data_IF_808009190937
#
_entry.id   IF_808009190937
#
_cell.length_a   1.000
_cell.length_b   1.000
_cell.length_c   1.000
_cell.angle_alpha   90.00
_cell.angle_beta   90.00
_cell.angle_gamma   90.00
#
_symmetry.space_group_name_H-M   'P 1'
#
loop_
_entity.id
_entity.type
_entity.pdbx_description
1 polymer ?
2 water ?
#
# COMPACT_ATOMS: atom_id res chain seq x y z
N UNK A 1 11.34 16.30 -3.63
CA UNK A 1 11.71 14.89 -3.58
C UNK A 1 11.03 14.21 -2.41
N UNK A 2 10.64 12.95 -2.59
CA UNK A 2 10.12 12.11 -1.51
C UNK A 2 11.21 11.15 -1.08
N UNK A 3 11.50 11.15 0.22
CA UNK A 3 12.36 10.12 0.80
C UNK A 3 11.50 9.02 1.42
N UNK A 4 11.78 7.77 1.06
CA UNK A 4 11.00 6.65 1.56
C UNK A 4 11.94 5.70 2.31
N UNK A 5 11.62 5.39 3.56
CA UNK A 5 12.33 4.40 4.35
C UNK A 5 11.38 3.27 4.72
N UNK A 6 11.85 2.03 4.62
CA UNK A 6 11.07 0.86 5.00
C UNK A 6 11.85 0.11 6.07
N UNK A 7 11.17 -0.24 7.17
CA UNK A 7 11.80 -0.97 8.26
C UNK A 7 11.10 -2.31 8.37
N UNK A 8 11.89 -3.39 8.28
CA UNK A 8 11.35 -4.74 8.24
C UNK A 8 12.35 -5.70 8.86
N UNK A 9 11.84 -6.85 9.35
CA UNK A 9 12.73 -7.94 9.71
C UNK A 9 12.99 -8.86 8.53
N UNK A 10 12.35 -8.61 7.38
CA UNK A 10 12.60 -9.37 6.16
C UNK A 10 12.98 -8.43 5.02
N UNK A 11 14.06 -7.67 5.18
CA UNK A 11 14.35 -6.60 4.21
C UNK A 11 14.44 -7.08 2.77
N UNK A 12 14.86 -8.33 2.54
CA UNK A 12 15.01 -8.84 1.19
C UNK A 12 13.67 -8.98 0.46
N UNK A 13 12.55 -9.03 1.17
CA UNK A 13 11.24 -9.01 0.53
C UNK A 13 11.04 -7.72 -0.27
N UNK A 14 11.72 -6.65 0.10
CA UNK A 14 11.50 -5.35 -0.53
C UNK A 14 12.40 -5.10 -1.74
N UNK A 15 13.06 -6.14 -2.27
CA UNK A 15 13.91 -5.95 -3.44
C UNK A 15 13.20 -5.34 -4.65
N UNK A 16 11.95 -5.68 -4.99
CA UNK A 16 11.34 -5.06 -6.18
C UNK A 16 11.12 -3.58 -6.07
N UNK A 17 11.20 -3.00 -4.86
CA UNK A 17 11.02 -1.57 -4.70
C UNK A 17 11.97 -0.80 -5.60
N UNK A 18 13.19 -1.32 -5.78
CA UNK A 18 14.16 -0.67 -6.66
C UNK A 18 13.73 -0.70 -8.13
N UNK A 19 12.88 -1.63 -8.51
CA UNK A 19 12.36 -1.71 -9.87
C UNK A 19 11.21 -0.72 -10.07
N UNK A 29 16.02 12.78 -9.83
CA UNK A 29 16.01 12.78 -8.38
C UNK A 29 14.65 13.17 -7.80
N UNK A 30 13.66 12.30 -7.96
CA UNK A 30 12.32 12.57 -7.47
C UNK A 30 11.96 11.70 -6.27
N UNK A 31 12.54 10.52 -6.14
CA UNK A 31 12.24 9.62 -5.03
C UNK A 31 13.53 8.94 -4.62
N UNK A 32 13.66 8.69 -3.32
CA UNK A 32 14.77 7.99 -2.72
C UNK A 32 14.20 6.86 -1.86
N UNK A 33 14.74 5.65 -2.00
CA UNK A 33 14.24 4.51 -1.24
C UNK A 33 15.37 3.86 -0.47
N UNK A 34 15.13 3.49 0.78
CA UNK A 34 16.11 2.74 1.54
C UNK A 34 15.42 1.78 2.50
N UNK A 35 15.89 0.54 2.54
CA UNK A 35 15.27 -0.51 3.34
C UNK A 35 16.19 -0.80 4.53
N UNK A 36 15.59 -0.92 5.72
CA UNK A 36 16.34 -1.10 6.96
C UNK A 36 15.91 -2.37 7.64
N UNK A 37 16.88 -3.08 8.22
CA UNK A 37 16.61 -4.28 9.01
C UNK A 37 16.37 -3.88 10.47
N UNK A 38 15.14 -4.10 10.95
CA UNK A 38 14.77 -3.76 12.33
C UNK A 38 15.74 -4.36 13.35
N UNK A 39 16.25 -5.57 13.07
CA UNK A 39 17.16 -6.22 14.01
C UNK A 39 18.44 -5.43 14.23
N UNK A 40 18.73 -4.43 13.40
CA UNK A 40 19.90 -3.59 13.61
C UNK A 40 19.81 -2.78 14.89
N UNK A 41 18.61 -2.62 15.44
CA UNK A 41 18.41 -1.87 16.67
C UNK A 41 18.15 -2.76 17.89
N UNK A 42 18.32 -4.08 17.75
CA UNK A 42 18.36 -4.95 18.92
C UNK A 42 19.76 -4.92 19.53
N UNK A 43 19.86 -5.32 20.80
CA UNK A 43 21.13 -5.28 21.51
C UNK A 43 21.44 -6.60 22.22
N UNK A 44 20.77 -7.69 21.83
CA UNK A 44 21.00 -8.99 22.44
C UNK A 44 21.43 -9.99 21.37
N UNK A 45 22.13 -11.04 21.82
CA UNK A 45 22.58 -12.09 20.91
C UNK A 45 21.40 -12.66 20.13
N UNK A 46 20.22 -12.69 20.74
CA UNK A 46 19.04 -13.20 20.06
C UNK A 46 18.61 -12.31 18.90
N UNK A 47 18.89 -11.01 18.99
CA UNK A 47 18.29 -10.01 18.10
C UNK A 47 16.77 -10.15 18.12
N UNK A 48 16.22 -10.18 19.33
CA UNK A 48 14.81 -10.44 19.53
C UNK A 48 14.00 -9.17 19.29
N UNK A 49 12.92 -9.30 18.51
CA UNK A 49 12.02 -8.19 18.22
C UNK A 49 10.60 -8.45 18.70
N UNK A 50 10.36 -9.54 19.43
CA UNK A 50 9.00 -9.90 19.84
C UNK A 50 9.00 -10.47 21.24
N UNK A 51 7.80 -10.56 21.82
CA UNK A 51 7.61 -11.02 23.19
C UNK A 51 6.13 -11.37 23.37
N UNK A 52 5.84 -12.04 24.48
CA UNK A 52 4.51 -12.59 24.71
C UNK A 52 3.48 -11.46 24.85
N UNK A 53 2.24 -11.70 24.43
CA UNK A 53 1.21 -10.64 24.53
C UNK A 53 0.63 -10.55 25.93
N UNK A 54 0.50 -9.33 26.44
CA UNK A 54 -0.22 -9.09 27.68
C UNK A 54 -1.69 -9.47 27.51
N UNK A 55 -2.23 -10.19 28.48
CA UNK A 55 -3.59 -10.69 28.40
C UNK A 55 -3.74 -11.97 27.62
N UNK A 56 -2.67 -12.49 27.01
CA UNK A 56 -2.73 -13.71 26.23
C UNK A 56 -3.09 -13.42 24.79
N UNK A 57 -2.70 -14.33 23.91
CA UNK A 57 -2.94 -14.12 22.50
C UNK A 57 -2.40 -15.27 21.69
N UNK A 58 -2.74 -15.31 20.40
CA UNK A 58 -2.38 -16.49 19.58
C UNK A 58 -0.96 -16.45 19.04
N UNK A 59 -0.26 -15.32 19.16
CA UNK A 59 1.13 -15.26 18.76
C UNK A 59 1.90 -14.21 19.55
N UNK A 60 3.01 -13.72 19.00
CA UNK A 60 3.87 -12.79 19.71
C UNK A 60 3.70 -11.37 19.17
N UNK A 61 4.07 -10.39 19.99
CA UNK A 61 3.89 -8.98 19.66
C UNK A 61 5.26 -8.32 19.56
N UNK A 62 5.44 -7.46 18.56
CA UNK A 62 6.74 -6.83 18.34
C UNK A 62 7.02 -5.76 19.41
N UNK A 63 8.23 -5.80 19.97
CA UNK A 63 8.60 -4.97 21.11
C UNK A 63 8.60 -3.50 20.76
N UNK A 64 8.12 -2.68 21.69
CA UNK A 64 8.09 -1.24 21.54
C UNK A 64 9.48 -0.59 21.66
N UNK A 65 10.37 -1.04 22.56
CA UNK A 65 11.67 -0.36 22.65
C UNK A 65 12.50 -0.49 21.38
N UNK A 66 12.50 -1.67 20.76
CA UNK A 66 13.24 -1.86 19.52
C UNK A 66 12.72 -0.90 18.46
N UNK A 67 11.39 -0.86 18.29
CA UNK A 67 10.80 0.02 17.29
C UNK A 67 11.01 1.49 17.64
N UNK A 68 10.83 1.84 18.92
CA UNK A 68 11.05 3.22 19.33
C UNK A 68 12.43 3.72 18.96
N UNK A 69 13.45 2.91 19.26
CA UNK A 69 14.82 3.26 18.91
C UNK A 69 14.99 3.42 17.41
N UNK A 70 14.39 2.53 16.63
CA UNK A 70 14.54 2.59 15.18
C UNK A 70 13.88 3.83 14.61
N UNK A 71 12.67 4.13 15.08
CA UNK A 71 11.98 5.32 14.59
C UNK A 71 12.62 6.60 15.14
N UNK A 72 13.23 6.54 16.33
CA UNK A 72 14.00 7.68 16.82
C UNK A 72 15.05 8.09 15.81
N UNK A 73 15.73 7.10 15.23
CA UNK A 73 16.84 7.38 14.31
C UNK A 73 16.35 7.80 12.93
N UNK A 74 15.28 7.17 12.43
CA UNK A 74 14.87 7.36 11.05
C UNK A 74 13.92 8.54 10.88
N UNK A 75 13.06 8.81 11.86
CA UNK A 75 11.99 9.79 11.69
C UNK A 75 12.37 11.15 12.26
N UNK A 76 11.79 12.19 11.67
CA UNK A 76 11.84 13.55 12.19
C UNK A 76 10.43 14.13 12.25
N UNK A 77 10.32 15.42 12.55
CA UNK A 77 9.00 16.04 12.70
C UNK A 77 8.21 16.03 11.39
N UNK A 78 8.90 16.03 10.24
CA UNK A 78 8.23 16.04 8.94
C UNK A 78 7.79 14.66 8.48
N UNK A 79 8.13 13.60 9.19
CA UNK A 79 7.89 12.24 8.71
C UNK A 79 6.41 11.91 8.76
N UNK A 80 5.93 11.25 7.72
CA UNK A 80 4.63 10.59 7.76
C UNK A 80 4.90 9.10 7.95
N UNK A 81 4.57 8.60 9.13
CA UNK A 81 4.78 7.20 9.44
C UNK A 81 3.54 6.41 9.04
N UNK A 82 3.74 5.40 8.19
CA UNK A 82 2.69 4.50 7.72
C UNK A 82 2.90 3.14 8.39
N UNK A 83 1.84 2.58 8.99
CA UNK A 83 1.91 1.27 9.60
C UNK A 83 0.92 0.35 8.89
N UNK A 84 1.39 -0.54 8.03
CA UNK A 84 0.49 -1.50 7.39
C UNK A 84 -0.03 -2.51 8.42
N UNK A 85 -1.36 -2.65 8.47
CA UNK A 85 -1.99 -3.55 9.42
C UNK A 85 -3.43 -3.80 8.96
N UNK A 86 -3.97 -5.00 9.19
CA UNK A 86 -5.38 -5.23 8.83
C UNK A 86 -6.34 -4.48 9.73
N UNK A 87 -5.86 -3.88 10.81
CA UNK A 87 -6.71 -3.08 11.67
C UNK A 87 -6.77 -1.63 11.22
N UNK A 88 -6.21 -1.30 10.05
CA UNK A 88 -6.06 0.08 9.64
C UNK A 88 -7.14 0.54 8.67
N UNK A 89 -7.11 1.84 8.37
CA UNK A 89 -7.99 2.38 7.35
C UNK A 89 -7.61 1.86 5.98
N UNK A 90 -8.60 1.76 5.10
CA UNK A 90 -8.33 1.20 3.78
C UNK A 90 -7.49 2.17 2.95
N UNK A 91 -6.45 1.64 2.33
CA UNK A 91 -5.67 2.39 1.36
C UNK A 91 -6.46 2.55 0.07
N UNK A 92 -6.43 3.73 -0.52
CA UNK A 92 -7.13 3.96 -1.78
C UNK A 92 -6.37 4.99 -2.59
N UNK A 93 -6.88 5.28 -3.79
CA UNK A 93 -6.16 6.17 -4.70
C UNK A 93 -6.04 7.57 -4.13
N UNK A 94 -7.01 8.02 -3.34
CA UNK A 94 -6.91 9.36 -2.78
C UNK A 94 -5.78 9.43 -1.77
N UNK A 95 -5.61 8.38 -0.97
CA UNK A 95 -4.48 8.31 -0.05
C UNK A 95 -3.15 8.33 -0.79
N UNK A 96 -3.04 7.55 -1.87
CA UNK A 96 -1.79 7.49 -2.64
C UNK A 96 -1.42 8.87 -3.18
N UNK A 97 -2.40 9.57 -3.76
CA UNK A 97 -2.16 10.93 -4.22
C UNK A 97 -1.71 11.81 -3.06
N UNK A 98 -2.46 11.79 -1.95
CA UNK A 98 -2.11 12.62 -0.80
C UNK A 98 -0.70 12.32 -0.31
N UNK A 99 -0.33 11.05 -0.20
CA UNK A 99 1.02 10.73 0.25
C UNK A 99 2.08 11.16 -0.75
N UNK A 100 1.73 11.28 -2.03
CA UNK A 100 2.72 11.65 -3.02
C UNK A 100 3.24 13.07 -2.84
N UNK A 101 2.52 13.91 -2.09
CA UNK A 101 2.97 15.26 -1.80
C UNK A 101 3.92 15.35 -0.61
N UNK A 102 4.07 14.27 0.17
CA UNK A 102 4.92 14.32 1.34
C UNK A 102 6.40 14.38 0.94
N UNK A 103 7.24 14.78 1.90
CA UNK A 103 8.69 14.72 1.70
C UNK A 103 9.36 13.54 2.37
N UNK A 104 8.74 12.91 3.37
CA UNK A 104 9.34 11.73 4.01
C UNK A 104 8.27 10.72 4.44
N UNK A 105 8.24 9.59 3.76
CA UNK A 105 7.39 8.46 4.13
C UNK A 105 8.24 7.37 4.77
N UNK A 106 7.77 6.84 5.89
CA UNK A 106 8.40 5.70 6.55
C UNK A 106 7.35 4.61 6.73
N UNK A 107 7.66 3.40 6.22
CA UNK A 107 6.78 2.23 6.34
C UNK A 107 7.33 1.28 7.40
N UNK A 108 6.57 1.09 8.48
CA UNK A 108 6.94 0.19 9.57
C UNK A 108 6.23 -1.15 9.37
N UNK A 109 6.97 -2.17 8.92
CA UNK A 109 6.39 -3.47 8.58
C UNK A 109 6.35 -4.36 9.81
N UNK A 110 5.16 -4.66 10.28
CA UNK A 110 5.02 -5.58 11.39
C UNK A 110 4.99 -7.01 10.93
N UNK A 111 5.30 -7.91 11.85
CA UNK A 111 5.20 -9.35 11.66
C UNK A 111 4.46 -9.92 12.87
N UNK A 112 4.09 -11.20 12.75
CA UNK A 112 3.38 -11.93 13.80
C UNK A 112 2.03 -11.23 14.02
N UNK A 113 1.62 -10.98 15.25
CA UNK A 113 0.37 -10.34 15.57
C UNK A 113 0.44 -8.80 15.54
N UNK A 114 1.49 -8.22 14.97
CA UNK A 114 1.60 -6.78 14.89
C UNK A 114 2.56 -6.20 15.91
N UNK A 115 2.46 -4.88 16.06
CA UNK A 115 3.40 -4.06 16.83
C UNK A 115 2.70 -3.52 18.08
N UNK A 116 3.41 -3.54 19.21
CA UNK A 116 2.90 -2.94 20.44
C UNK A 116 2.29 -1.58 20.12
N UNK A 117 1.05 -1.38 20.56
CA UNK A 117 0.32 -0.16 20.20
C UNK A 117 1.03 1.11 20.70
N UNK A 118 1.80 1.04 21.78
CA UNK A 118 2.42 2.27 22.27
C UNK A 118 3.47 2.81 21.31
N UNK A 119 3.97 1.99 20.39
CA UNK A 119 4.85 2.49 19.32
C UNK A 119 4.16 3.60 18.53
N UNK A 120 2.94 3.34 18.10
CA UNK A 120 2.19 4.32 17.32
C UNK A 120 1.84 5.52 18.18
N UNK A 121 1.44 5.28 19.43
CA UNK A 121 1.10 6.39 20.32
C UNK A 121 2.32 7.26 20.61
N UNK A 122 3.48 6.65 20.90
CA UNK A 122 4.69 7.42 21.15
C UNK A 122 5.10 8.22 19.92
N UNK A 123 5.06 7.57 18.74
CA UNK A 123 5.46 8.23 17.51
C UNK A 123 4.56 9.42 17.20
N UNK A 124 3.25 9.26 17.42
CA UNK A 124 2.27 10.30 17.18
C UNK A 124 2.52 11.56 18.00
N UNK A 125 3.44 11.54 18.97
CA UNK A 125 3.81 12.74 19.71
C UNK A 125 4.67 13.69 18.88
N UNK A 126 5.42 13.15 17.91
CA UNK A 126 6.44 13.90 17.19
C UNK A 126 6.18 13.96 15.69
N UNK A 127 5.29 13.13 15.16
CA UNK A 127 5.05 13.04 13.72
C UNK A 127 3.59 12.66 13.48
N UNK A 128 3.22 12.58 12.21
CA UNK A 128 1.92 12.07 11.82
C UNK A 128 2.02 10.58 11.52
N UNK A 129 1.02 9.82 11.97
CA UNK A 129 1.02 8.36 11.81
C UNK A 129 -0.33 7.93 11.25
N UNK A 130 -0.30 7.05 10.24
CA UNK A 130 -1.50 6.46 9.66
C UNK A 130 -1.37 4.95 9.66
N UNK A 131 -2.36 4.26 10.24
CA UNK A 131 -2.45 2.81 10.18
C UNK A 131 -3.38 2.43 9.04
N UNK A 132 -2.87 1.68 8.06
CA UNK A 132 -3.63 1.44 6.85
C UNK A 132 -3.56 -0.04 6.45
N UNK A 133 -4.63 -0.49 5.81
CA UNK A 133 -4.75 -1.83 5.25
C UNK A 133 -4.97 -1.71 3.75
N UNK A 134 -4.24 -2.51 2.97
CA UNK A 134 -4.48 -2.46 1.52
C UNK A 134 -5.70 -3.27 1.10
N UNK A 135 -6.31 -4.03 2.00
CA UNK A 135 -7.48 -4.82 1.64
C UNK A 135 -7.81 -5.84 2.71
N UNK A 136 -9.00 -6.44 2.56
CA UNK A 136 -9.55 -7.34 3.57
C UNK A 136 -9.08 -8.78 3.34
N UNK A 137 -7.79 -8.98 3.52
CA UNK A 137 -7.17 -10.29 3.41
C UNK A 137 -5.96 -10.28 4.32
N UNK A 138 -5.52 -11.46 4.74
CA UNK A 138 -4.45 -11.61 5.73
C UNK A 138 -3.14 -11.95 5.02
N UNK A 139 -2.09 -11.20 5.34
CA UNK A 139 -0.75 -11.44 4.84
C UNK A 139 0.14 -11.84 6.01
N UNK A 140 1.37 -12.26 5.70
CA UNK A 140 2.27 -12.61 6.80
C UNK A 140 2.84 -11.39 7.50
N UNK A 141 2.79 -10.22 6.87
CA UNK A 141 3.39 -9.02 7.44
C UNK A 141 3.15 -7.85 6.52
N UNK A 142 3.67 -6.71 6.93
CA UNK A 142 3.44 -5.47 6.19
C UNK A 142 4.19 -5.35 4.88
N UNK A 143 5.13 -6.25 4.61
CA UNK A 143 6.09 -6.03 3.51
C UNK A 143 5.39 -5.95 2.16
N UNK A 144 4.50 -6.90 1.87
CA UNK A 144 3.84 -6.93 0.58
C UNK A 144 2.92 -5.73 0.42
N UNK A 145 2.23 -5.35 1.49
CA UNK A 145 1.41 -4.14 1.46
C UNK A 145 2.26 -2.91 1.19
N UNK A 146 3.45 -2.83 1.80
CA UNK A 146 4.35 -1.70 1.54
C UNK A 146 4.75 -1.64 0.07
N UNK A 147 5.03 -2.80 -0.53
CA UNK A 147 5.37 -2.80 -1.96
C UNK A 147 4.23 -2.21 -2.78
N UNK A 148 2.99 -2.54 -2.43
CA UNK A 148 1.83 -2.06 -3.17
C UNK A 148 1.68 -0.54 -2.99
N UNK A 149 1.78 -0.04 -1.74
CA UNK A 149 1.57 1.38 -1.50
C UNK A 149 2.71 2.22 -2.07
N UNK A 150 3.95 1.73 -2.01
CA UNK A 150 5.06 2.46 -2.60
C UNK A 150 4.88 2.59 -4.11
N UNK A 151 4.58 1.48 -4.78
CA UNK A 151 4.31 1.54 -6.22
C UNK A 151 3.20 2.53 -6.53
N UNK A 152 2.11 2.47 -5.77
CA UNK A 152 0.96 3.35 -6.03
C UNK A 152 1.33 4.82 -5.86
N UNK A 153 2.23 5.14 -4.92
CA UNK A 153 2.62 6.53 -4.68
C UNK A 153 3.65 6.99 -5.71
N UNK A 154 4.71 6.21 -5.90
CA UNK A 154 5.83 6.65 -6.73
C UNK A 154 5.41 6.90 -8.16
N UNK A 155 4.44 6.12 -8.67
CA UNK A 155 3.99 6.32 -10.03
C UNK A 155 3.24 7.63 -10.22
N UNK A 156 2.90 8.35 -9.15
CA UNK A 156 2.22 9.62 -9.26
C UNK A 156 3.16 10.82 -9.23
N UNK A 157 4.46 10.59 -9.07
CA UNK A 157 5.46 11.63 -8.95
C UNK A 157 5.91 12.12 -10.33
N UNK A 158 6.38 13.37 -10.43
CA UNK A 158 6.77 13.98 -11.71
C UNK A 158 7.85 13.19 -12.45
N UNK A 173 -17.62 8.79 -16.00
CA UNK A 173 -17.63 7.43 -15.46
C UNK A 173 -16.40 7.18 -14.60
N UNK A 174 -15.89 8.24 -13.98
CA UNK A 174 -14.73 8.10 -13.11
C UNK A 174 -15.03 7.26 -11.87
N UNK A 175 -16.30 7.19 -11.46
CA UNK A 175 -16.74 6.29 -10.43
C UNK A 175 -17.08 4.88 -10.90
N UNK A 176 -16.95 4.59 -12.18
CA UNK A 176 -17.24 3.27 -12.72
C UNK A 176 -15.95 2.53 -13.03
N UNK A 177 -16.07 1.20 -13.13
CA UNK A 177 -14.93 0.40 -13.55
C UNK A 177 -14.61 0.68 -15.02
N UNK A 178 -13.38 0.36 -15.41
CA UNK A 178 -13.05 0.35 -16.83
C UNK A 178 -13.79 -0.80 -17.50
N UNK A 179 -14.28 -0.55 -18.71
CA UNK A 179 -14.80 -1.60 -19.55
C UNK A 179 -13.69 -2.30 -20.31
N UNK A 180 -14.09 -3.22 -21.19
CA UNK A 180 -13.09 -3.98 -21.95
C UNK A 180 -12.39 -3.12 -23.00
N UNK A 181 -11.17 -3.54 -23.31
CA UNK A 181 -10.38 -2.91 -24.34
C UNK A 181 -9.99 -3.95 -25.37
N UNK A 182 -9.75 -3.49 -26.59
CA UNK A 182 -9.47 -4.38 -27.70
C UNK A 182 -8.37 -3.80 -28.56
N UNK A 183 -7.56 -4.67 -29.15
CA UNK A 183 -6.61 -4.25 -30.16
C UNK A 183 -6.65 -5.27 -31.30
N UNK A 184 -5.78 -5.09 -32.29
CA UNK A 184 -5.79 -5.96 -33.46
C UNK A 184 -5.55 -7.41 -33.06
N UNK A 185 -6.05 -8.37 -33.86
CA UNK A 185 -6.86 -8.21 -35.07
C UNK A 185 -8.35 -7.97 -34.80
N UNK A 186 -9.13 -7.60 -35.83
CA UNK A 186 -10.57 -7.44 -35.61
C UNK A 186 -11.29 -8.74 -35.28
N UNK A 187 -10.75 -9.88 -35.71
CA UNK A 187 -11.33 -11.18 -35.36
C UNK A 187 -10.22 -12.12 -34.93
N UNK A 188 -10.36 -12.69 -33.75
CA UNK A 188 -9.35 -13.59 -33.19
C UNK A 188 -10.05 -14.77 -32.53
N UNK A 189 -9.74 -15.99 -33.00
CA UNK A 189 -10.26 -17.23 -32.42
C UNK A 189 -11.79 -17.23 -32.35
N UNK A 190 -12.43 -16.66 -33.37
CA UNK A 190 -13.88 -16.59 -33.44
C UNK A 190 -14.51 -15.40 -32.75
N UNK A 191 -13.73 -14.64 -31.96
CA UNK A 191 -14.24 -13.51 -31.19
C UNK A 191 -13.92 -12.21 -31.89
N UNK A 192 -14.95 -11.41 -32.16
CA UNK A 192 -14.79 -10.16 -32.89
C UNK A 192 -14.78 -8.98 -31.94
N UNK A 193 -13.96 -7.98 -32.28
CA UNK A 193 -14.01 -6.69 -31.59
C UNK A 193 -15.37 -6.04 -31.87
N UNK A 194 -16.05 -5.49 -30.87
CA UNK A 194 -17.35 -4.85 -31.11
C UNK A 194 -17.27 -3.86 -32.26
N UNK A 195 -18.18 -3.97 -33.24
CA UNK A 195 -18.04 -3.14 -34.46
C UNK A 195 -18.04 -1.64 -34.19
N UNK A 196 -18.74 -1.17 -33.15
CA UNK A 196 -18.75 0.25 -32.86
C UNK A 196 -17.33 0.76 -32.62
N UNK A 197 -16.47 -0.09 -32.04
CA UNK A 197 -15.10 0.32 -31.78
C UNK A 197 -14.30 0.44 -33.07
N UNK A 198 -14.64 -0.35 -34.11
CA UNK A 198 -13.98 -0.25 -35.40
C UNK A 198 -14.50 0.91 -36.22
N UNK A 199 -15.77 1.29 -36.05
CA UNK A 199 -16.37 2.42 -36.75
C UNK A 199 -16.21 3.63 -35.84
N UNK A 200 -15.06 4.29 -35.99
CA UNK A 200 -14.53 5.17 -34.96
C UNK A 200 -15.22 6.50 -34.74
N UNK A 201 -16.55 6.51 -34.70
CA UNK A 201 -17.25 7.71 -34.28
C UNK A 201 -17.06 7.90 -32.79
N UNK A 202 -16.48 9.04 -32.40
CA UNK A 202 -16.14 9.25 -30.99
C UNK A 202 -17.38 9.22 -30.11
N UNK A 203 -18.49 9.78 -30.59
CA UNK A 203 -19.71 9.77 -29.79
C UNK A 203 -20.21 8.35 -29.61
N UNK A 204 -20.22 7.55 -30.69
CA UNK A 204 -20.70 6.18 -30.60
C UNK A 204 -19.83 5.35 -29.65
N UNK A 205 -18.51 5.50 -29.76
CA UNK A 205 -17.61 4.72 -28.89
C UNK A 205 -17.87 5.05 -27.43
N UNK A 206 -17.88 6.35 -27.09
CA UNK A 206 -18.06 6.77 -25.71
C UNK A 206 -19.37 6.24 -25.13
N UNK A 207 -20.45 6.29 -25.90
CA UNK A 207 -21.74 5.82 -25.38
C UNK A 207 -21.69 4.33 -25.10
N UNK A 208 -21.17 3.55 -26.04
CA UNK A 208 -21.02 2.11 -25.83
C UNK A 208 -20.14 1.83 -24.63
N UNK A 209 -19.05 2.59 -24.46
CA UNK A 209 -18.13 2.33 -23.36
C UNK A 209 -18.77 2.67 -22.02
N UNK A 210 -19.57 3.75 -21.97
CA UNK A 210 -20.24 4.04 -20.71
C UNK A 210 -21.30 2.97 -20.38
N UNK A 211 -21.97 2.45 -21.40
CA UNK A 211 -22.89 1.33 -21.17
C UNK A 211 -22.14 0.13 -20.62
N UNK A 212 -20.99 -0.19 -21.21
CA UNK A 212 -20.19 -1.33 -20.76
C UNK A 212 -19.67 -1.11 -19.35
N UNK A 213 -19.14 0.08 -19.07
CA UNK A 213 -18.65 0.37 -17.73
C UNK A 213 -19.77 0.26 -16.71
N UNK A 214 -20.97 0.69 -17.09
CA UNK A 214 -22.11 0.63 -16.19
C UNK A 214 -22.46 -0.82 -15.85
N UNK A 215 -22.67 -1.64 -16.88
CA UNK A 215 -23.05 -3.03 -16.63
C UNK A 215 -21.97 -3.75 -15.82
N UNK A 216 -20.70 -3.49 -16.13
CA UNK A 216 -19.64 -4.22 -15.44
C UNK A 216 -19.57 -3.83 -13.97
N UNK A 217 -19.71 -2.54 -13.67
CA UNK A 217 -19.76 -2.10 -12.28
C UNK A 217 -20.92 -2.77 -11.55
N UNK A 218 -22.11 -2.77 -12.18
CA UNK A 218 -23.25 -3.47 -11.60
C UNK A 218 -22.93 -4.93 -11.33
N UNK A 219 -22.28 -5.60 -12.28
CA UNK A 219 -22.00 -7.02 -12.14
C UNK A 219 -20.97 -7.29 -11.04
N UNK A 220 -19.89 -6.51 -11.03
CA UNK A 220 -18.71 -6.82 -10.22
C UNK A 220 -18.62 -6.03 -8.94
N UNK A 221 -18.89 -4.72 -8.97
CA UNK A 221 -18.73 -3.85 -7.80
C UNK A 221 -19.99 -3.04 -7.60
N UNK A 222 -21.10 -3.67 -7.25
CA UNK A 222 -22.32 -2.91 -6.97
C UNK A 222 -22.16 -1.92 -5.82
N UNK A 223 -21.21 -2.15 -4.92
CA UNK A 223 -21.00 -1.22 -3.81
C UNK A 223 -20.61 0.17 -4.32
N UNK A 224 -19.87 0.24 -5.43
CA UNK A 224 -19.51 1.53 -6.00
C UNK A 224 -20.73 2.36 -6.39
N UNK A 225 -21.89 1.73 -6.49
CA UNK A 225 -23.14 2.43 -6.69
C UNK A 225 -23.97 2.51 -5.42
N UNK A 226 -23.89 1.49 -4.57
CA UNK A 226 -24.67 1.34 -3.33
C UNK A 226 -26.16 1.31 -3.59
#
# INVERSE_FOLDING_TARGET
>A
MVRIDVISIFPAYLDPIRQSLPGKAIDAGIVSVEVHDLRNWTHDVHRSVDDSPYGGGPGMVMKAPVWGEALDEICSEETLLVVPTPAGRLFDQRTAQRWSTERHLVFACGRYEGIDQRVVDDAARRMRVEEVSIGDYVLNGGEAATLVMVEAVVRLLPDVLGNPASHQQDSHSDGLLEGPSYTRPPSWRGLDVPPVLLSGDHAKVAAWRHEQALQRTRERRPDLLDAGHHHHHH
#
